data_IF_144016205340
#
_entry.id   IF_144016205340
#
_cell.length_a   1.000
_cell.length_b   1.000
_cell.length_c   1.000
_cell.angle_alpha   90.00
_cell.angle_beta   90.00
_cell.angle_gamma   90.00
#
_symmetry.space_group_name_H-M   'P 1'
#
loop_
_entity.id
_entity.type
_entity.pdbx_description
1 polymer ?
#
# COMPACT_ATOMS: atom_id res chain seq x y z
N UNK A 1 -14.73 -6.12 -20.01
CA UNK A 1 -13.23 -5.56 -20.05
C UNK A 1 -13.19 -3.97 -19.77
N UNK A 2 -12.48 -3.38 -19.17
CA UNK A 2 -12.52 -1.75 -18.96
C UNK A 2 -11.17 -1.01 -19.89
N UNK A 3 -11.78 0.17 -21.04
CA UNK A 3 -10.76 0.43 -21.89
C UNK A 3 -9.63 1.19 -21.44
N UNK A 4 -9.75 1.68 -20.07
CA UNK A 4 -8.79 2.76 -19.92
C UNK A 4 -7.38 1.58 -19.19
N UNK A 5 -8.11 0.42 -18.76
CA UNK A 5 -6.88 -0.63 -17.88
C UNK A 5 -6.08 -0.87 -19.10
N UNK A 6 -6.76 -1.14 -20.04
CA UNK A 6 -6.33 -1.90 -21.59
C UNK A 6 -5.43 -1.29 -22.42
N UNK A 7 -5.65 0.04 -22.51
CA UNK A 7 -4.82 1.10 -22.75
C UNK A 7 -3.56 1.04 -21.79
N UNK A 8 -3.67 0.77 -20.41
CA UNK A 8 -2.24 1.43 -19.63
C UNK A 8 -2.02 -0.51 -19.58
N UNK A 9 -2.07 -1.25 -20.39
CA UNK A 9 -1.44 -2.48 -20.39
C UNK A 9 -1.96 -3.75 -19.33
N UNK A 10 -2.61 -3.25 -18.63
CA UNK A 10 -3.22 -4.53 -17.68
C UNK A 10 -4.02 -5.61 -18.16
N UNK A 11 -3.92 -6.69 -17.90
CA UNK A 11 -4.52 -7.92 -18.70
C UNK A 11 -5.82 -8.20 -18.41
N UNK A 12 -6.36 -8.94 -19.26
CA UNK A 12 -7.55 -9.40 -19.21
C UNK A 12 -7.54 -10.31 -17.50
N UNK A 13 -6.79 -10.85 -17.72
CA UNK A 13 -6.58 -12.15 -15.82
C UNK A 13 -6.71 -11.27 -15.20
N UNK A 14 -5.45 -10.12 -15.06
CA UNK A 14 -5.63 -9.02 -13.88
C UNK A 14 -7.06 -8.38 -13.68
N UNK A 15 -7.61 -8.10 -14.80
CA UNK A 15 -8.80 -6.74 -14.87
C UNK A 15 -10.02 -8.02 -14.06
N UNK A 16 -9.66 -9.19 -14.47
CA UNK A 16 -11.11 -10.29 -13.67
C UNK A 16 -10.74 -10.41 -12.28
N UNK A 17 -9.28 -10.94 -12.21
CA UNK A 17 -8.64 -10.81 -10.43
C UNK A 17 -9.22 -9.93 -10.04
N UNK A 18 -9.22 -8.61 -10.11
CA UNK A 18 -9.68 -7.46 -9.13
C UNK A 18 -11.05 -7.24 -9.07
N UNK A 19 -11.70 -7.85 -10.03
CA UNK A 19 -13.24 -7.93 -10.42
C UNK A 19 -13.55 -6.09 -10.87
N UNK A 20 -12.75 -5.92 -11.80
CA UNK A 20 -12.62 -4.59 -12.12
C UNK A 20 -13.79 -4.43 -13.35
N UNK A 21 -15.07 -3.71 -13.43
CA UNK A 21 -16.12 -3.19 -14.37
C UNK A 21 -15.92 -1.94 -14.61
N UNK A 22 -16.00 -1.19 -13.61
CA UNK A 22 -16.02 0.31 -13.35
C UNK A 22 -14.49 0.76 -12.93
N UNK A 23 -14.15 1.65 -12.64
CA UNK A 23 -13.08 2.49 -12.11
C UNK A 23 -13.67 3.09 -10.49
N UNK A 24 -14.25 2.26 -10.30
CA UNK A 24 -14.86 2.84 -8.85
C UNK A 24 -14.89 2.17 -7.85
N UNK A 25 -13.83 1.82 -6.68
CA UNK A 25 -13.51 1.30 -6.03
C UNK A 25 -14.64 1.64 -4.53
N UNK A 26 -14.88 0.48 -3.73
CA UNK A 26 -16.29 0.77 -3.02
C UNK A 26 -14.75 0.51 -1.47
N UNK A 27 -14.83 1.29 -0.71
CA UNK A 27 -14.31 1.45 1.00
C UNK A 27 -15.29 1.28 1.74
N UNK A 28 -16.70 0.38 1.40
CA UNK A 28 -17.87 0.98 2.23
C UNK A 28 -18.64 2.16 1.76
N UNK A 29 -18.86 3.03 2.96
CA UNK A 29 -19.37 4.58 2.70
C UNK A 29 -18.83 5.33 1.59
N UNK A 30 -17.49 5.51 1.26
CA UNK A 30 -16.46 5.51 0.81
C UNK A 30 -15.87 5.51 -0.63
N UNK A 31 -15.81 6.21 -1.52
CA UNK A 31 -15.53 5.59 -3.15
C UNK A 31 -14.17 6.02 -3.13
N UNK A 32 -12.81 5.18 -4.04
CA UNK A 32 -12.14 5.80 -4.71
C UNK A 32 -12.82 5.79 -6.03
N UNK A 33 -12.09 6.57 -7.21
CA UNK A 33 -12.67 7.03 -8.33
C UNK A 33 -11.12 7.14 -9.35
N UNK A 34 -11.20 6.46 -10.29
CA UNK A 34 -10.15 7.00 -11.14
C UNK A 34 -10.50 7.18 -12.53
N UNK A 35 -10.18 8.26 -13.54
CA UNK A 35 -10.22 8.91 -14.81
C UNK A 35 -9.76 9.14 -15.59
N UNK A 36 -9.49 9.23 -16.70
CA UNK A 36 -8.63 10.02 -17.49
C UNK A 36 -7.18 10.77 -16.62
N UNK A 37 -8.07 11.54 -15.94
CA UNK A 37 -7.46 13.50 -15.73
C UNK A 37 -7.68 13.01 -14.59
N UNK A 38 -7.84 12.32 -13.38
CA UNK A 38 -8.27 12.90 -11.96
C UNK A 38 -8.32 10.97 -11.56
N UNK A 39 -7.54 11.07 -10.05
CA UNK A 39 -7.62 10.23 -9.38
C UNK A 39 -8.10 10.71 -7.60
N UNK A 40 -9.17 9.91 -7.55
CA UNK A 40 -9.64 10.03 -6.07
C UNK A 40 -9.26 9.52 -4.91
N UNK A 41 -8.68 9.22 -4.10
CA UNK A 41 -8.26 8.48 -3.03
C UNK A 41 -8.88 9.05 -1.51
N UNK A 42 -10.27 7.93 -1.16
CA UNK A 42 -10.92 8.70 0.28
C UNK A 42 -10.08 8.63 1.25
N UNK A 43 -10.23 9.54 2.01
CA UNK A 43 -9.17 9.57 3.42
C UNK A 43 -10.88 8.79 4.23
N UNK A 44 -10.60 7.35 4.37
CA UNK A 44 -11.38 6.51 4.99
C UNK A 44 -11.30 5.54 6.19
N UNK A 45 -11.99 5.22 7.31
CA UNK A 45 -11.45 4.46 8.35
C UNK A 45 -11.71 2.69 7.63
N UNK A 46 -12.22 2.67 6.50
CA UNK A 46 -12.95 1.22 5.86
C UNK A 46 -11.56 0.90 4.80
N UNK A 47 -11.73 -0.67 4.34
CA UNK A 47 -10.84 -0.95 3.63
C UNK A 47 -11.53 -1.48 2.06
N UNK A 48 -10.74 -1.20 0.99
CA UNK A 48 -10.93 -2.32 -0.23
C UNK A 48 -9.97 -3.29 -0.27
N UNK A 49 -10.77 -4.63 -0.29
CA UNK A 49 -10.08 -6.25 -0.41
C UNK A 49 -10.63 -6.32 -2.15
N UNK A 50 -9.45 -7.31 -2.14
CA UNK A 50 -9.44 -7.87 -3.60
C UNK A 50 -8.97 -9.14 -3.20
N UNK A 51 -8.79 -10.26 -3.77
CA UNK A 51 -8.42 -11.89 -3.88
C UNK A 51 -9.25 -13.04 -3.02
N UNK A 52 -8.86 -13.78 -1.93
CA UNK A 52 -9.03 -14.84 -1.30
C UNK A 52 -8.40 -15.29 -0.32
N UNK A 53 -9.59 -16.50 0.52
CA UNK A 53 -9.04 -16.77 1.76
C UNK A 53 -8.05 -17.71 1.67
N UNK A 54 -7.70 -18.35 0.47
CA UNK A 54 -6.41 -18.76 0.51
C UNK A 54 -5.27 -18.57 0.02
N UNK A 55 -5.28 -16.99 0.39
CA UNK A 55 -4.06 -16.13 0.17
C UNK A 55 -3.23 -16.53 1.34
N UNK A 56 -1.54 -15.64 1.21
CA UNK A 56 -0.54 -16.63 1.98
C UNK A 56 0.42 -14.79 1.37
N UNK A 57 0.05 -14.27 0.86
CA UNK A 57 1.27 -13.07 0.83
C UNK A 57 -0.13 -11.87 0.93
N UNK A 58 -0.25 -10.84 1.68
CA UNK A 58 -1.10 -9.85 1.66
C UNK A 58 -0.65 -8.67 1.18
N UNK A 59 -1.07 -7.87 0.28
CA UNK A 59 -0.07 -6.84 0.07
C UNK A 59 -0.98 -5.88 -0.17
N UNK A 60 -0.26 -3.90 0.76
CA UNK A 60 -1.29 -3.66 1.41
C UNK A 60 -0.69 -2.15 0.68
N UNK A 61 -1.52 -1.64 -0.12
CA UNK A 61 -1.05 -0.43 -1.09
C UNK A 61 -2.19 0.91 0.13
N UNK A 62 -2.13 1.99 -0.83
CA UNK A 62 -2.79 3.02 -0.39
C UNK A 62 -4.12 3.66 -1.24
N UNK A 63 -4.06 2.80 -2.17
CA UNK A 63 -5.30 2.90 -3.62
C UNK A 63 -5.65 1.71 -4.37
N UNK A 64 -6.72 1.10 -4.45
CA UNK A 64 -6.83 0.30 -5.13
C UNK A 64 -6.01 0.01 -6.91
N UNK A 65 -6.13 1.28 -7.38
CA UNK A 65 -5.23 1.37 -8.80
C UNK A 65 -3.60 1.67 -8.36
N UNK A 66 -3.14 1.33 -7.36
CA UNK A 66 -1.83 1.15 -6.88
C UNK A 66 -1.73 -0.42 -6.71
N UNK A 67 -2.84 -0.88 -6.58
CA UNK A 67 -2.85 -2.31 -6.50
C UNK A 67 -2.71 -3.20 -7.88
N UNK A 68 -3.16 -3.31 -8.75
CA UNK A 68 -3.50 -2.84 -10.08
C UNK A 68 -2.38 -2.69 -10.65
N UNK A 69 -1.61 -1.84 -10.30
CA UNK A 69 -0.94 -1.25 -10.57
C UNK A 69 0.66 -1.59 -10.44
N UNK A 70 0.94 -1.98 -9.46
CA UNK A 70 2.01 -3.13 -8.65
C UNK A 70 1.66 -4.27 -9.27
N UNK A 71 0.65 -5.13 -9.56
CA UNK A 71 0.53 -6.71 -10.19
C UNK A 71 0.73 -6.75 -11.70
N UNK A 72 0.77 -5.44 -12.20
CA UNK A 72 0.82 -5.25 -13.20
C UNK A 72 2.44 -5.11 -13.73
N UNK A 73 2.72 -4.60 -13.08
CA UNK A 73 4.48 -4.67 -13.32
C UNK A 73 5.03 -5.47 -12.58
N UNK A 74 4.70 -6.39 -11.69
CA UNK A 74 5.67 -6.83 -10.90
C UNK A 74 4.56 -8.70 -11.65
N UNK A 75 3.74 -8.66 -12.53
CA UNK A 75 3.30 -9.84 -13.00
C UNK A 75 4.03 -11.02 -13.06
N UNK A 76 5.33 -11.20 -13.71
CA UNK A 76 6.73 -12.12 -13.34
C UNK A 76 6.96 -12.68 -12.07
N UNK A 77 6.87 -11.97 -10.84
CA UNK A 77 7.09 -12.48 -10.02
C UNK A 77 6.13 -13.39 -8.68
N UNK A 78 4.91 -13.31 -9.74
CA UNK A 78 3.57 -13.94 -8.99
C UNK A 78 3.03 -14.85 -9.78
N UNK A 79 3.95 -16.32 -10.23
CA UNK A 79 3.24 -17.55 -11.11
C UNK A 79 1.53 -17.67 -10.43
N UNK A 80 1.13 -17.38 -9.11
CA UNK A 80 0.16 -17.41 -8.78
C UNK A 80 -0.43 -16.67 -7.92
N UNK A 81 -1.20 -15.63 -8.50
CA UNK A 81 -2.34 -14.48 -7.84
C UNK A 81 -3.31 -15.06 -6.98
N UNK A 82 -4.25 -16.32 -7.38
CA UNK A 82 -4.85 -16.26 -6.62
C UNK A 82 -3.94 -16.77 -5.11
N UNK A 83 -2.95 -16.53 -5.05
CA UNK A 83 -2.29 -16.75 -3.49
C UNK A 83 -1.82 -14.97 -2.39
N UNK A 84 -2.76 -14.21 -3.59
CA UNK A 84 -2.51 -13.01 -2.97
C UNK A 84 -3.60 -12.18 -2.43
N UNK A 85 -4.09 -11.42 -1.63
CA UNK A 85 -4.95 -10.33 -1.52
C UNK A 85 -3.94 -9.01 -1.14
N UNK A 86 -4.87 -7.95 -2.18
CA UNK A 86 -4.48 -7.08 -2.06
C UNK A 86 -5.38 -6.10 -1.01
N UNK A 87 -5.08 -4.64 -0.34
CA UNK A 87 -6.17 -4.01 0.70
C UNK A 87 -5.83 -2.75 0.69
N UNK A 88 -6.00 -2.25 0.17
CA UNK A 88 -6.15 -0.66 -0.02
C UNK A 88 -6.73 -0.11 1.36
N UNK A 89 -5.91 1.01 1.90
CA UNK A 89 -6.02 1.95 2.86
C UNK A 89 -6.75 3.03 3.22
N UNK A 90 -6.58 3.67 1.57
CA UNK A 90 -6.70 4.96 1.31
C UNK A 90 -6.05 6.11 2.08
N UNK A 91 -5.97 7.48 1.69
CA UNK A 91 -5.04 8.25 2.37
C UNK A 91 -5.25 8.65 3.91
N UNK A 92 -4.32 7.98 4.74
CA UNK A 92 -4.16 8.11 5.73
C UNK A 92 -4.62 6.70 6.54
N UNK A 93 -3.69 5.72 6.81
CA UNK A 93 -3.69 4.57 7.75
C UNK A 93 -4.38 4.91 9.05
N UNK A 94 -5.85 4.74 9.55
CA UNK A 94 -6.53 4.48 10.59
C UNK A 94 -6.35 3.11 11.47
N UNK A 95 -6.13 3.48 12.79
CA UNK A 95 -6.18 2.08 13.78
C UNK A 95 -6.78 1.19 13.57
N UNK A 96 -8.39 1.51 13.52
CA UNK A 96 -9.15 0.53 13.17
C UNK A 96 -8.67 -0.41 11.85
N UNK A 97 -8.58 0.06 10.77
CA UNK A 97 -8.19 -0.63 9.66
C UNK A 97 -6.80 -1.47 9.90
N UNK A 98 -6.18 -1.33 10.55
CA UNK A 98 -4.51 -2.05 11.11
C UNK A 98 -4.93 -2.93 11.99
N UNK A 99 -5.92 -2.73 12.94
CA UNK A 99 -6.59 -3.78 14.25
C UNK A 99 -7.38 -5.18 13.13
N UNK A 100 -8.11 -4.17 12.19
CA UNK A 100 -8.75 -5.45 11.15
C UNK A 100 -7.74 -6.46 10.87
N UNK A 101 -6.97 -5.91 9.65
CA UNK A 101 -6.08 -6.23 9.27
C UNK A 101 -4.70 -7.26 9.93
N UNK A 102 -4.74 -6.87 11.21
CA UNK A 102 -3.94 -7.75 12.33
C UNK A 102 -4.96 -9.14 12.64
N UNK A 103 -6.27 -8.82 12.83
CA UNK A 103 -6.85 -10.13 13.47
C UNK A 103 -7.11 -10.74 12.63
N UNK A 104 -7.72 -10.68 11.25
CA UNK A 104 -7.63 -11.22 10.22
C UNK A 104 -6.34 -11.96 9.31
N UNK A 105 -5.53 -11.57 9.41
CA UNK A 105 -4.10 -11.73 8.36
C UNK A 105 -3.23 -11.97 9.12
N UNK A 106 -2.64 -12.32 10.56
CA UNK A 106 -1.55 -11.89 11.57
C UNK A 106 -0.84 -13.22 10.96
N UNK A 107 -1.18 -14.22 10.35
CA UNK A 107 -0.22 -15.51 9.94
C UNK A 107 0.27 -15.29 8.81
N UNK A 108 -0.16 -14.75 7.90
CA UNK A 108 0.33 -14.16 6.53
C UNK A 108 1.76 -13.51 6.10
N UNK A 109 2.05 -13.50 5.75
CA UNK A 109 3.18 -12.21 4.59
C UNK A 109 2.46 -11.17 4.12
N UNK A 110 3.41 -10.10 4.62
CA UNK A 110 2.76 -8.92 4.42
C UNK A 110 4.02 -8.04 3.62
N UNK A 111 3.60 -7.60 2.96
CA UNK A 111 4.02 -6.48 1.77
C UNK A 111 3.47 -5.16 1.73
N UNK A 112 4.22 -4.11 1.59
CA UNK A 112 3.56 -2.92 1.42
C UNK A 112 4.09 -2.02 0.54
N UNK A 113 3.28 -1.41 0.05
CA UNK A 113 3.14 -1.08 -1.62
C UNK A 113 2.71 0.81 -1.40
N UNK A 114 3.74 1.36 -0.67
CA UNK A 114 3.37 2.69 -0.83
C UNK A 114 4.39 3.58 -1.40
N UNK A 115 3.90 4.21 -1.74
CA UNK A 115 4.99 5.69 -2.64
C UNK A 115 6.17 5.65 -2.23
N UNK A 116 7.33 6.09 -3.15
CA UNK A 116 8.77 6.48 -2.80
C UNK A 116 8.73 7.29 -2.51
N UNK A 117 8.24 8.00 -1.91
CA UNK A 117 8.40 9.75 -1.10
C UNK A 117 8.42 9.16 0.79
N UNK A 118 8.04 10.76 0.82
CA UNK A 118 8.43 10.73 2.35
C UNK A 118 7.13 10.36 2.53
N UNK A 119 5.91 10.97 2.72
CA UNK A 119 4.37 10.35 2.55
C UNK A 119 4.03 8.47 2.52
N UNK A 120 4.95 8.36 1.93
CA UNK A 120 4.35 6.11 1.44
C UNK A 120 6.08 5.85 2.67
N UNK A 121 7.06 6.44 2.71
CA UNK A 121 7.72 5.85 3.89
C UNK A 121 6.98 5.77 5.46
N UNK A 122 6.99 7.36 5.25
CA UNK A 122 6.00 7.16 6.62
C UNK A 122 4.63 6.10 6.84
N UNK A 123 3.96 5.89 5.67
CA UNK A 123 3.06 5.14 5.62
C UNK A 123 3.35 3.99 6.05
N UNK A 124 4.64 3.23 5.70
CA UNK A 124 5.23 1.97 5.73
C UNK A 124 5.83 1.81 7.45
N UNK A 125 6.34 2.39 7.84
CA UNK A 125 6.66 3.09 9.16
C UNK A 125 5.06 2.84 9.97
N UNK A 126 4.04 3.62 9.72
CA UNK A 126 2.98 3.46 10.43
C UNK A 126 2.16 2.35 10.47
N UNK A 127 1.90 1.77 9.66
CA UNK A 127 1.45 0.78 8.87
C UNK A 127 2.15 -0.90 9.52
N UNK A 128 3.56 -0.70 9.22
CA UNK A 128 4.35 -2.30 9.83
C UNK A 128 4.70 -2.19 11.99
N UNK A 129 4.00 -0.81 12.03
CA UNK A 129 4.17 -0.45 14.02
C UNK A 129 2.62 -1.09 14.03
N UNK A 130 1.52 -0.57 13.86
CA UNK A 130 0.04 -1.00 14.15
C UNK A 130 -0.37 -2.51 13.83
N UNK A 131 0.71 -3.54 12.64
CA UNK A 131 0.43 -4.91 12.53
C UNK A 131 1.42 -5.45 13.32
N UNK A 132 2.20 -5.15 13.84
CA UNK A 132 3.05 -5.43 14.94
C UNK A 132 2.94 -4.78 16.61
N UNK A 133 1.50 -4.15 17.04
CA UNK A 133 0.56 -3.75 17.94
C UNK A 133 1.29 -2.65 18.41
N UNK A 134 2.09 -1.97 18.06
CA UNK A 134 2.23 -0.47 18.35
C UNK A 134 2.16 0.58 18.35
N UNK A 135 1.95 0.99 18.73
CA UNK A 135 1.52 2.50 18.78
C UNK A 135 2.20 3.46 18.44
N UNK A 136 2.35 4.31 17.21
CA UNK A 136 3.90 5.39 16.81
C UNK A 136 2.99 6.78 16.49
N UNK A 137 3.49 8.16 16.91
CA UNK A 137 3.37 8.83 16.65
C UNK A 137 4.31 9.23 15.78
N UNK A 138 4.33 10.54 14.81
CA UNK A 138 4.82 10.83 13.97
C UNK A 138 4.84 12.48 13.83
N UNK A 139 6.15 13.31 13.86
CA UNK A 139 5.84 14.81 13.87
C UNK A 139 6.71 15.08 12.85
N UNK A 140 6.56 16.17 12.42
CA UNK A 140 7.15 16.59 11.49
C UNK A 140 8.46 17.95 12.00
N UNK A 141 9.48 18.50 12.07
CA UNK A 141 10.39 19.38 12.52
C UNK A 141 10.86 19.38 11.45
N UNK A 142 10.78 20.12 10.26
CA UNK A 142 11.83 19.94 9.21
C UNK A 142 13.42 20.60 9.52
N UNK A 143 14.33 20.15 9.41
CA UNK A 143 14.09 18.96 8.41
C UNK A 143 14.05 17.70 9.19
N UNK A 144 13.55 17.31 10.19
CA UNK A 144 13.68 16.22 10.92
C UNK A 144 12.61 15.51 11.06
N UNK A 145 11.97 14.38 11.61
CA UNK A 145 11.01 13.50 11.39
C UNK A 145 11.22 12.89 13.17
N UNK A 146 10.34 13.49 14.10
CA UNK A 146 10.29 12.50 15.49
C UNK A 146 9.16 11.60 15.61
N UNK A 147 9.92 10.11 15.47
CA UNK A 147 8.82 8.88 15.72
C UNK A 147 9.36 8.88 17.04
N UNK A 148 7.42 8.95 17.81
CA UNK A 148 7.46 8.32 19.37
C UNK A 148 6.77 6.88 19.18
N UNK A 149 6.88 6.52 20.31
CA UNK A 149 6.30 5.31 21.04
C UNK A 149 6.33 5.46 22.21
N UNK A 150 5.49 4.67 22.94
CA UNK A 150 5.13 4.52 24.61
C UNK A 150 6.43 4.73 25.22
N UNK A 151 7.42 3.91 24.73
CA UNK A 151 8.73 3.97 25.26
C UNK A 151 9.78 4.58 25.48
N UNK A 152 9.73 5.45 23.82
CA UNK A 152 11.12 5.89 23.18
C UNK A 152 10.67 6.55 22.11
N UNK A 153 11.46 7.76 21.90
CA UNK A 153 11.44 8.83 20.60
C UNK A 153 13.14 8.60 20.25
N UNK A 154 12.92 8.63 18.66
CA UNK A 154 13.70 8.92 17.72
C UNK A 154 13.74 9.91 16.81
N UNK A 155 15.06 10.71 16.46
CA UNK A 155 14.66 12.08 15.50
C UNK A 155 15.44 11.26 14.14
N UNK A 156 14.72 11.14 13.01
CA UNK A 156 15.73 10.93 11.80
C UNK A 156 15.52 11.75 10.82
N UNK A 157 16.27 11.99 9.88
CA UNK A 157 16.21 12.68 9.02
C UNK A 157 15.22 12.14 7.58
N UNK A 158 14.82 12.76 7.10
CA UNK A 158 13.73 12.82 5.53
C UNK A 158 15.01 11.72 4.47
N UNK A 159 16.21 12.14 4.71
CA UNK A 159 16.80 11.43 3.90
C UNK A 159 17.22 9.87 4.29
N UNK A 160 17.81 9.70 5.56
CA UNK A 160 17.87 8.11 6.69
C UNK A 160 16.47 7.90 6.44
N UNK A 161 15.17 8.01 6.19
CA UNK A 161 13.72 7.35 6.54
C UNK A 161 13.51 6.22 5.67
N UNK A 162 13.58 5.14 6.34
CA UNK A 162 13.00 3.85 5.76
C UNK A 162 11.88 3.03 7.24
N UNK A 163 11.69 1.94 6.61
CA UNK A 163 10.67 1.09 7.57
C UNK A 163 12.16 0.40 8.33
N UNK A 164 13.10 -0.39 7.37
CA UNK A 164 14.39 -0.83 7.96
C UNK A 164 15.26 0.11 9.19
N UNK A 165 15.45 0.94 8.72
CA UNK A 165 15.60 2.06 9.82
C UNK A 165 14.89 2.25 11.51
N UNK A 166 14.06 2.62 10.90
CA UNK A 166 12.66 2.60 11.76
C UNK A 166 12.95 1.11 12.97
N UNK A 167 12.63 0.19 12.62
CA UNK A 167 12.73 -1.21 12.49
C UNK A 167 13.91 -1.11 13.56
N UNK A 168 15.00 -1.35 13.66
CA UNK A 168 16.03 -1.38 13.92
C UNK A 168 16.32 0.23 15.05
N UNK A 169 15.93 1.18 14.45
CA UNK A 169 15.87 2.03 16.02
C UNK A 169 15.13 2.14 17.14
N UNK A 170 14.27 1.12 17.10
CA UNK A 170 12.95 0.73 18.10
C UNK A 170 13.26 -0.93 18.32
N UNK A 171 13.93 -1.71 18.14
CA UNK A 171 14.14 -3.02 18.21
C UNK A 171 12.42 -3.79 17.77
N UNK A 172 12.33 -3.18 16.57
CA UNK A 172 11.19 -3.78 16.03
C UNK A 172 11.45 -4.76 15.05
N UNK A 173 11.14 -6.09 14.91
CA UNK A 173 11.08 -7.35 13.70
C UNK A 173 9.48 -7.51 13.11
N UNK A 174 9.04 -6.64 12.47
CA UNK A 174 8.16 -6.97 11.64
C UNK A 174 7.83 -8.15 10.43
N UNK A 175 8.96 -8.65 10.00
CA UNK A 175 9.47 -9.43 8.99
C UNK A 175 8.47 -8.74 7.67
N UNK A 176 7.90 -7.48 7.45
CA UNK A 176 7.33 -6.92 6.29
C UNK A 176 8.18 -6.93 4.76
N UNK A 177 8.08 -6.47 3.91
CA UNK A 177 8.58 -6.38 3.09
C UNK A 177 8.02 -5.05 2.60
N UNK A 178 8.69 -4.55 1.69
CA UNK A 178 8.32 -3.28 1.08
C UNK A 178 8.95 -3.09 -0.32
N UNK A 179 7.67 -2.84 -0.96
CA UNK A 179 8.01 -2.47 -2.74
C UNK A 179 7.74 -0.79 -3.28
N UNK A 180 9.06 -0.44 -3.70
CA UNK A 180 9.03 1.16 -4.22
C UNK A 180 9.14 0.73 -5.82
N UNK A 181 8.85 1.22 -6.40
CA UNK A 181 9.18 1.77 -8.05
C UNK A 181 10.76 2.69 -7.76
N UNK A 182 11.28 2.23 -8.92
CA UNK A 182 12.97 3.08 -9.36
C UNK A 182 13.35 4.40 -9.24
N UNK A 183 12.65 4.26 -10.25
CA UNK A 183 12.14 6.04 -11.14
C UNK A 183 11.34 6.94 -10.89
N UNK A 184 10.40 6.06 -10.40
CA UNK A 184 8.72 7.00 -10.00
C UNK A 184 8.46 7.25 -8.40
N UNK A 185 7.53 7.85 -8.09
CA UNK A 185 6.40 8.18 -6.61
C UNK A 185 6.01 6.84 -6.39
N UNK A 186 5.26 6.19 -7.85
CA UNK A 186 4.17 5.35 -7.15
C UNK A 186 4.22 4.14 -8.67
N UNK A 187 3.50 2.59 -8.72
CA UNK A 187 3.56 2.02 -9.62
C UNK A 187 2.88 2.53 -10.34
N UNK A 188 1.56 3.07 -10.07
CA UNK A 188 0.78 4.02 -10.89
C UNK A 188 1.47 4.94 -12.28
N UNK A 189 1.86 5.69 -11.61
CA UNK A 189 2.61 6.43 -12.37
C UNK A 189 3.83 6.18 -13.21
N UNK A 190 4.12 5.18 -13.05
CA UNK A 190 5.32 4.01 -13.72
C UNK A 190 4.54 3.58 -14.93
N UNK A 191 3.16 2.76 -14.51
CA UNK A 191 2.28 2.15 -15.15
C UNK A 191 1.79 3.35 -16.35
N UNK A 192 1.13 4.50 -15.87
CA UNK A 192 1.13 5.29 -16.88
C UNK A 192 2.09 6.07 -18.00
N UNK A 193 3.18 6.18 -17.40
CA UNK A 193 4.44 5.91 -17.89
C UNK A 193 4.97 5.02 -19.40
N UNK A 194 4.31 3.82 -18.56
CA UNK A 194 4.78 2.81 -19.69
C UNK A 194 3.85 2.78 -20.88
N UNK A 195 2.61 2.65 -20.53
CA UNK A 195 1.34 2.68 -21.21
C UNK A 195 1.03 3.63 -22.52
N UNK A 196 2.07 4.66 -22.17
CA UNK A 196 1.55 6.19 -23.12
C UNK A 196 3.18 5.92 -24.13
N UNK A 197 3.93 4.83 -24.21
CA UNK A 197 4.84 4.50 -25.09
C UNK A 197 4.36 3.43 -26.32
#
# INVERSE_FOLDING_TARGET
MNPILTELGVSEELQAFFQVTDLVFSYGQDTECFGENFHRVPATSNLWVAGNDLTTEVVITHSAMEAIAYLTLNRHRYPRIDTLSFIAIGNLPHEGQLQWIRSGWLKKKHTLVFGNNLLGRLADIKVAAGLADRQVRLYWNSPHIRIETENSHHELTMDNLSLNVFEKAFGIRSGIRTYKPIKFDTFLDQLKHNGKQ
#
